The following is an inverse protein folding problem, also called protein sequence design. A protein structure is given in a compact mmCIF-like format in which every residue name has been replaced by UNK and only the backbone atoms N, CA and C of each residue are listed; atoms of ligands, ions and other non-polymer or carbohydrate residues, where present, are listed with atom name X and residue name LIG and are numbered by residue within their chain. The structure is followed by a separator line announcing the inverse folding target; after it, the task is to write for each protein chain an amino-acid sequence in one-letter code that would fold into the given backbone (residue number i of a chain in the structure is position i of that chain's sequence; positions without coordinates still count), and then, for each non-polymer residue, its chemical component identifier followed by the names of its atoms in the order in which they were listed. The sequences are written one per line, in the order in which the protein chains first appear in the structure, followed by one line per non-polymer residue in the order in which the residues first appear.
data_IF_989382072975
#
_entry.id   IF_989382072975
#
_cell.length_a   1.000
_cell.length_b   1.000
_cell.length_c   1.000
_cell.angle_alpha   90.00
_cell.angle_beta   90.00
_cell.angle_gamma   90.00
#
_symmetry.space_group_name_H-M   'P 1'
#
loop_
_entity.id
_entity.type
_entity.pdbx_description
1 polymer ?
#
# COMPACT_ATOMS: atom_id res chain seq x y z
N UNK A 1 15.21 -69.24 25.79
CA UNK A 1 14.91 -69.10 24.33
C UNK A 1 13.34 -69.03 24.44
N UNK A 2 13.01 -67.54 23.89
CA UNK A 2 11.17 -67.77 24.29
C UNK A 2 11.17 -66.01 23.11
N UNK A 3 10.96 -66.31 21.97
CA UNK A 3 11.01 -65.11 21.32
C UNK A 3 9.72 -64.67 21.01
N UNK A 4 8.88 -63.91 21.32
CA UNK A 4 7.56 -62.56 21.16
C UNK A 4 7.46 -61.56 21.32
N UNK A 5 7.19 -60.58 20.58
CA UNK A 5 6.66 -60.66 19.31
C UNK A 5 6.63 -59.09 19.19
N UNK A 6 7.00 -58.62 17.73
CA UNK A 6 6.74 -56.98 17.37
C UNK A 6 5.73 -56.55 16.77
N UNK A 7 5.28 -55.49 17.84
CA UNK A 7 4.46 -54.82 17.88
C UNK A 7 4.88 -52.70 17.88
N UNK A 8 5.53 -52.58 17.51
CA UNK A 8 5.85 -50.89 17.24
C UNK A 8 4.59 -50.63 16.62
N UNK A 9 3.54 -49.81 17.72
CA UNK A 9 2.63 -49.08 16.70
C UNK A 9 2.65 -47.47 16.15
N UNK A 10 3.04 -47.63 15.02
CA UNK A 10 3.38 -46.61 14.54
C UNK A 10 2.63 -45.49 15.13
N UNK A 11 2.84 -44.72 15.39
CA UNK A 11 2.59 -43.55 16.01
C UNK A 11 2.67 -42.02 14.65
N UNK A 12 1.66 -42.29 14.12
CA UNK A 12 1.30 -40.81 13.29
C UNK A 12 2.23 -39.72 13.31
N UNK A 13 3.62 -39.49 12.48
CA UNK A 13 4.13 -38.32 12.76
C UNK A 13 3.25 -37.02 12.10
N UNK A 14 3.16 -36.44 13.30
CA UNK A 14 2.42 -35.54 13.16
C UNK A 14 3.49 -34.28 12.51
N UNK A 15 3.14 -34.01 11.60
CA UNK A 15 3.81 -32.63 10.58
C UNK A 15 4.80 -32.17 11.38
N UNK A 16 5.87 -32.06 11.15
CA UNK A 16 6.64 -31.47 11.44
C UNK A 16 7.67 -30.81 10.68
N UNK A 17 6.75 -29.76 10.24
CA UNK A 17 7.45 -28.84 8.45
C UNK A 17 6.54 -27.97 8.55
N UNK A 18 5.36 -27.63 9.46
CA UNK A 18 4.79 -26.62 9.13
C UNK A 18 4.63 -25.27 10.04
N UNK A 19 5.61 -24.20 9.43
CA UNK A 19 6.34 -23.12 10.33
C UNK A 19 5.15 -22.55 10.73
N UNK A 20 5.47 -21.17 11.81
CA UNK A 20 4.44 -20.91 12.50
C UNK A 20 3.34 -20.02 11.89
N UNK A 21 1.94 -20.75 11.85
CA UNK A 21 1.26 -19.87 11.06
C UNK A 21 0.65 -18.85 11.84
N UNK A 22 1.04 -17.31 11.34
CA UNK A 22 0.38 -16.44 11.78
C UNK A 22 -0.83 -16.11 12.20
N UNK A 23 -1.24 -16.41 13.71
CA UNK A 23 -3.18 -16.28 14.09
C UNK A 23 -3.50 -14.53 13.93
N UNK A 24 -4.70 -14.34 13.39
CA UNK A 24 -4.93 -13.32 12.97
C UNK A 24 -5.44 -12.20 14.72
N UNK A 25 -5.09 -12.67 15.41
CA UNK A 25 -5.71 -11.66 16.76
C UNK A 25 -4.07 -10.97 16.67
N UNK A 26 -2.72 -12.39 16.64
CA UNK A 26 -1.87 -11.29 16.62
C UNK A 26 -1.24 -10.38 15.57
N UNK A 27 -1.56 -11.06 13.85
CA UNK A 27 -1.24 -10.05 12.96
C UNK A 27 -2.63 -8.61 13.82
N UNK A 28 -3.47 -8.76 13.77
CA UNK A 28 -4.51 -7.56 14.42
C UNK A 28 -3.59 -6.55 15.31
N UNK A 29 -2.90 -7.26 16.28
CA UNK A 29 -2.42 -6.41 17.76
C UNK A 29 -1.27 -5.72 16.80
N UNK A 30 -0.38 -6.15 16.09
CA UNK A 30 0.45 -5.69 15.43
C UNK A 30 0.17 -4.55 14.12
N UNK A 31 -0.60 -4.86 14.23
CA UNK A 31 -1.24 -3.81 12.69
C UNK A 31 -1.80 -2.98 14.17
N UNK A 32 -2.45 -2.74 14.87
CA UNK A 32 -2.85 -1.44 15.92
C UNK A 32 -1.40 -0.77 16.09
N UNK A 33 -0.97 -1.77 17.09
CA UNK A 33 0.70 -1.33 17.66
C UNK A 33 1.33 -0.55 16.46
N UNK A 34 1.25 -0.98 15.61
CA UNK A 34 2.46 -0.23 14.42
C UNK A 34 1.43 0.12 13.13
N UNK A 35 0.77 0.69 12.97
CA UNK A 35 -0.50 1.20 12.31
C UNK A 35 0.18 2.44 11.18
N UNK A 36 1.16 3.84 12.12
CA UNK A 36 1.58 4.70 11.43
C UNK A 36 2.94 4.38 10.98
N UNK A 37 3.27 3.56 11.22
CA UNK A 37 4.76 2.68 10.78
C UNK A 37 4.44 2.17 9.35
N UNK A 38 3.65 1.03 9.69
CA UNK A 38 2.81 0.84 8.03
C UNK A 38 2.25 1.40 6.97
N UNK A 39 1.54 2.59 7.67
CA UNK A 39 1.18 3.52 6.06
C UNK A 39 2.15 4.04 5.89
N UNK A 40 3.32 4.36 6.63
CA UNK A 40 4.27 5.21 6.16
C UNK A 40 4.96 4.40 5.36
N UNK A 41 5.08 3.21 5.69
CA UNK A 41 6.04 2.17 4.69
C UNK A 41 5.02 1.98 3.13
N UNK A 42 3.90 1.70 2.98
CA UNK A 42 2.93 2.06 2.15
C UNK A 42 2.85 3.68 1.52
N UNK A 43 3.28 4.35 2.09
CA UNK A 43 2.98 5.65 1.61
C UNK A 43 4.24 6.40 0.57
N UNK A 44 5.47 6.18 1.09
CA UNK A 44 6.90 5.90 0.56
C UNK A 44 7.16 4.56 -0.83
N UNK A 45 6.65 3.53 -0.46
CA UNK A 45 6.72 2.77 -1.52
C UNK A 45 5.45 3.07 -2.49
N UNK A 46 4.50 3.49 -2.49
CA UNK A 46 3.46 3.99 -3.71
C UNK A 46 4.09 4.73 -4.73
N UNK A 47 3.82 4.79 -5.55
CA UNK A 47 4.00 5.65 -7.11
C UNK A 47 3.42 6.99 -6.77
N UNK A 48 4.48 7.81 -7.06
CA UNK A 48 4.70 9.26 -7.20
C UNK A 48 3.87 9.32 -7.90
N UNK A 49 3.59 8.93 -9.28
CA UNK A 49 2.22 9.84 -9.86
C UNK A 49 0.38 9.39 -9.61
N UNK A 50 0.60 8.98 -8.33
CA UNK A 50 -0.83 9.01 -7.71
C UNK A 50 -1.02 10.41 -7.26
N UNK A 51 0.00 11.19 -7.27
CA UNK A 51 -0.10 12.34 -5.89
C UNK A 51 -0.16 12.37 -4.88
N UNK A 52 0.43 13.12 -3.90
CA UNK A 52 0.16 13.12 -2.56
C UNK A 52 -0.89 12.73 -1.58
N UNK A 53 -2.64 13.12 -2.34
CA UNK A 53 -3.63 12.86 -1.23
C UNK A 53 -4.19 11.67 -1.96
N UNK A 54 -3.81 11.01 -3.19
CA UNK A 54 -3.79 9.69 -3.23
C UNK A 54 -3.15 8.55 -2.87
N UNK A 55 -1.52 8.67 -2.48
CA UNK A 55 -0.92 8.10 -1.75
C UNK A 55 -0.93 8.05 -0.54
N UNK A 56 -1.81 9.11 0.33
CA UNK A 56 -2.14 8.74 1.44
C UNK A 56 -3.65 8.27 1.28
N UNK A 57 -4.56 8.30 0.89
CA UNK A 57 -5.76 7.01 1.00
C UNK A 57 -5.38 5.63 1.18
N UNK A 58 -4.45 5.82 -0.13
CA UNK A 58 -4.18 4.13 -0.59
C UNK A 58 -3.49 3.29 0.37
N UNK A 59 -2.63 4.36 1.10
CA UNK A 59 -1.59 3.85 1.97
C UNK A 59 -2.57 3.08 2.96
N UNK A 60 -3.21 3.75 3.52
CA UNK A 60 -4.07 3.91 4.85
C UNK A 60 -4.88 2.91 4.16
N UNK A 61 -5.83 2.30 2.93
CA UNK A 61 -6.22 1.66 2.48
C UNK A 61 -5.61 0.06 2.68
N UNK A 62 -4.43 0.24 2.38
CA UNK A 62 -3.53 -1.05 2.25
C UNK A 62 -3.40 -2.07 3.60
N UNK A 63 -2.75 -0.50 4.45
CA UNK A 63 -2.69 -1.22 5.79
C UNK A 63 -3.93 -2.09 6.38
N UNK A 64 -5.41 -1.16 6.33
CA UNK A 64 -6.51 -1.63 6.95
C UNK A 64 -6.86 -3.24 6.02
N UNK A 65 -6.48 -3.32 4.90
CA UNK A 65 -6.87 -4.78 4.43
C UNK A 65 -5.17 -5.82 4.59
N UNK A 66 -4.51 -5.33 4.97
CA UNK A 66 -3.68 -6.42 5.51
C UNK A 66 -4.15 -7.32 6.26
N UNK A 67 -4.81 -7.55 7.10
CA UNK A 67 -5.20 -8.31 8.01
C UNK A 67 -5.77 -9.57 7.10
N UNK A 68 -5.08 -11.19 7.97
CA UNK A 68 -5.64 -12.08 7.27
C UNK A 68 -7.09 -12.43 7.01
N UNK A 69 -7.77 -12.77 6.02
CA UNK A 69 -8.56 -13.49 5.41
C UNK A 69 -9.28 -14.51 5.82
N UNK A 70 -9.31 -14.74 7.09
CA UNK A 70 -9.53 -16.59 7.42
C UNK A 70 -8.22 -16.68 8.74
N UNK A 71 -9.00 -17.42 9.37
CA UNK A 71 -8.62 -18.19 10.56
C UNK A 71 -7.56 -18.82 10.82
N UNK A 72 -6.27 -19.07 9.74
CA UNK A 72 -5.10 -19.39 9.97
C UNK A 72 -4.65 -18.99 8.50
N UNK A 73 -3.31 -18.16 8.11
CA UNK A 73 -3.00 -18.10 7.23
C UNK A 73 -1.68 -18.28 7.12
N UNK A 74 -0.90 -19.53 6.70
CA UNK A 74 0.82 -19.63 6.97
C UNK A 74 1.48 -18.24 6.44
N UNK A 75 2.35 -18.23 7.13
CA UNK A 75 3.00 -17.17 7.45
C UNK A 75 4.12 -17.43 6.23
N UNK A 76 4.25 -16.73 5.37
CA UNK A 76 4.75 -17.12 3.69
C UNK A 76 6.46 -16.44 4.07
N UNK A 77 7.21 -16.31 5.03
CA UNK A 77 8.19 -15.85 5.93
C UNK A 77 8.84 -17.32 6.28
N UNK A 78 9.68 -17.95 6.10
CA UNK A 78 10.68 -18.71 6.39
C UNK A 78 11.35 -18.57 8.14
N UNK A 79 11.24 -19.07 9.15
CA UNK A 79 11.39 -18.71 9.64
C UNK A 79 12.92 -18.75 10.09
N UNK A 80 13.51 -18.09 10.60
CA UNK A 80 14.90 -17.41 11.07
C UNK A 80 15.51 -16.55 10.36
N UNK A 81 15.28 -15.22 10.41
CA UNK A 81 16.58 -14.60 10.66
C UNK A 81 17.14 -14.55 12.12
N UNK A 82 18.29 -15.25 12.66
CA UNK A 82 18.80 -15.21 13.81
C UNK A 82 19.03 -13.48 13.69
N UNK A 83 18.34 -12.40 14.91
CA UNK A 83 19.14 -11.41 14.90
C UNK A 83 17.84 -10.57 14.88
N UNK A 84 17.33 -9.81 16.76
CA UNK A 84 16.47 -9.44 17.24
C UNK A 84 15.01 -10.70 17.06
N UNK A 85 14.52 -10.79 18.05
CA UNK A 85 13.26 -11.50 18.06
C UNK A 85 11.87 -10.63 17.72
N UNK A 86 11.95 -10.68 16.21
CA UNK A 86 11.05 -9.94 15.23
C UNK A 86 9.37 -10.68 15.57
N UNK A 87 8.51 -9.37 15.98
CA UNK A 87 7.06 -9.82 16.40
C UNK A 87 6.74 -10.49 15.17
N UNK A 88 6.28 -11.95 14.73
CA UNK A 88 5.68 -12.49 13.63
C UNK A 88 4.73 -11.67 13.01
N UNK A 89 3.54 -11.03 14.04
CA UNK A 89 2.71 -10.65 13.61
C UNK A 89 2.80 -8.95 12.74
N UNK A 90 4.13 -8.42 13.31
CA UNK A 90 4.44 -7.27 12.42
C UNK A 90 5.22 -7.70 11.12
N UNK A 91 5.71 -8.28 11.44
CA UNK A 91 6.63 -9.01 9.64
C UNK A 91 5.51 -9.86 8.62
N UNK A 92 4.59 -10.68 9.43
CA UNK A 92 3.46 -10.58 8.28
C UNK A 92 2.78 -9.54 7.93
N UNK A 93 2.16 -8.88 8.55
CA UNK A 93 1.44 -7.64 8.26
C UNK A 93 2.28 -6.75 7.21
N UNK A 94 3.24 -6.22 7.93
CA UNK A 94 4.54 -5.52 6.77
C UNK A 94 4.70 -6.39 5.80
N UNK A 95 4.84 -7.04 5.33
CA UNK A 95 5.07 -8.12 4.01
C UNK A 95 4.06 -7.86 3.35
N UNK A 96 2.86 -8.41 3.48
CA UNK A 96 1.44 -8.18 2.61
C UNK A 96 1.02 -6.40 2.32
N UNK A 97 1.57 -5.26 2.79
CA UNK A 97 1.33 -4.16 3.00
C UNK A 97 2.29 -3.52 2.27
N UNK A 98 3.80 -4.22 2.01
CA UNK A 98 4.87 -4.42 1.01
C UNK A 98 4.10 -4.65 -0.61
N UNK A 99 3.62 -5.63 -0.32
CA UNK A 99 2.96 -6.57 -1.39
C UNK A 99 2.36 -5.82 -1.92
N UNK A 100 1.22 -5.14 -1.75
CA UNK A 100 0.50 -4.51 -1.87
C UNK A 100 0.71 -3.15 -2.45
N UNK A 101 1.15 -2.51 -2.10
CA UNK A 101 2.15 -1.17 -2.38
C UNK A 101 2.88 -1.21 -3.90
N UNK A 102 3.41 -2.72 -4.03
CA UNK A 102 4.50 -2.89 -5.30
C UNK A 102 3.45 -2.73 -6.11
N UNK A 103 2.43 -4.19 -6.02
CA UNK A 103 1.37 -4.33 -6.86
C UNK A 103 0.31 -2.96 -7.15
N UNK A 104 0.73 -1.73 -6.46
CA UNK A 104 0.05 -0.20 -6.72
C UNK A 104 0.85 -0.06 -7.60
N UNK A 105 2.03 -0.35 -7.86
CA UNK A 105 3.45 0.17 -8.50
C UNK A 105 3.05 -0.20 -10.05
N UNK A 106 2.62 -0.97 -10.37
CA UNK A 106 2.69 -1.99 -11.09
C UNK A 106 1.98 -1.37 -12.74
N UNK A 107 2.28 -1.52 -13.80
CA UNK A 107 1.48 -1.03 -14.87
C UNK A 107 -0.01 -1.77 -14.84
N UNK A 108 -1.04 -1.00 -14.81
CA UNK A 108 -1.97 -2.20 -15.45
C UNK A 108 -2.63 -2.92 -16.30
N UNK A 109 -2.38 -4.36 -16.06
CA UNK A 109 -2.59 -5.41 -17.14
C UNK A 109 -3.53 -6.11 -16.88
N UNK A 110 -4.50 -5.92 -17.83
CA UNK A 110 -6.01 -6.33 -17.73
C UNK A 110 -6.84 -5.79 -16.44
N UNK A 111 -7.67 -6.36 -15.89
CA UNK A 111 -8.65 -6.00 -15.31
C UNK A 111 -8.01 -5.72 -13.73
N UNK A 112 -7.87 -4.39 -13.26
CA UNK A 112 -7.29 -4.03 -11.89
C UNK A 112 -7.53 -4.67 -10.45
N UNK A 113 -6.26 -5.19 -10.28
CA UNK A 113 -6.38 -5.46 -8.59
C UNK A 113 -7.49 -5.08 -7.54
N UNK A 114 -7.60 -5.40 -6.70
CA UNK A 114 -7.83 -4.88 -5.23
C UNK A 114 -6.92 -3.90 -4.80
N UNK A 115 -6.13 -4.12 -4.83
CA UNK A 115 -4.32 -3.19 -4.03
C UNK A 115 -4.72 -1.61 -4.91
N UNK A 116 -4.92 -1.92 -6.62
CA UNK A 116 -4.90 -0.69 -7.27
C UNK A 116 -6.22 0.06 -7.48
N UNK A 117 -7.66 -0.47 -6.73
CA UNK A 117 -8.63 0.04 -6.61
C UNK A 117 -8.87 0.88 -5.34
N UNK A 118 -9.01 1.89 -5.66
CA UNK A 118 -9.54 2.74 -4.21
C UNK A 118 -10.41 2.85 -3.29
N UNK A 119 -9.53 2.30 -2.00
CA UNK A 119 -10.75 1.63 -1.19
C UNK A 119 -11.72 3.27 -0.97
N UNK A 120 -12.94 1.98 -0.32
CA UNK A 120 -13.94 3.64 0.27
C UNK A 120 -13.64 4.24 1.65
N UNK A 121 -12.76 5.20 1.31
CA UNK A 121 -12.36 5.88 2.54
C UNK A 121 -13.75 6.67 2.63
N UNK A 122 -13.73 7.29 3.88
CA UNK A 122 -14.63 8.23 3.75
C UNK A 122 -14.03 9.60 3.46
N UNK A 123 -14.49 10.40 2.73
CA UNK A 123 -14.38 11.36 2.21
C UNK A 123 -14.80 12.58 2.47
N UNK A 124 -14.17 13.70 3.16
CA UNK A 124 -14.62 14.73 3.55
C UNK A 124 -14.62 15.65 2.29
N UNK A 125 -16.48 16.30 2.48
CA UNK A 125 -16.60 17.16 1.16
C UNK A 125 -15.93 18.77 1.14
N UNK A 126 -14.95 19.55 0.40
CA UNK A 126 -15.08 20.42 0.33
C UNK A 126 -13.21 20.83 1.48
N UNK A 127 -12.95 19.74 1.52
CA UNK A 127 -11.49 19.26 2.04
C UNK A 127 -10.38 18.98 0.98
N UNK A 128 -9.44 18.80 1.75
CA UNK A 128 -8.47 17.82 1.07
C UNK A 128 -7.58 17.83 2.17
N UNK A 129 -6.62 16.52 2.79
CA UNK A 129 -6.15 16.05 3.41
C UNK A 129 -4.84 16.15 2.63
N UNK A 130 -3.25 16.66 3.29
CA UNK A 130 -2.11 16.34 2.74
C UNK A 130 -1.18 16.04 4.22
N UNK A 131 0.05 15.46 3.66
CA UNK A 131 0.61 14.99 4.53
C UNK A 131 1.65 16.69 5.28
N UNK A 132 2.37 17.05 6.35
CA UNK A 132 2.87 18.14 6.58
C UNK A 132 3.72 18.24 5.50
N UNK A 133 3.83 19.55 5.07
CA UNK A 133 5.25 20.06 4.06
C UNK A 133 6.43 19.94 5.02
N UNK A 134 7.47 19.17 4.87
CA UNK A 134 9.06 19.03 5.20
C UNK A 134 9.83 20.52 4.13
N UNK A 135 10.92 20.64 4.77
CA UNK A 135 12.12 21.43 4.52
C UNK A 135 12.48 21.18 2.89
N UNK A 136 13.28 21.82 2.64
CA UNK A 136 14.30 21.43 1.22
C UNK A 136 15.03 20.32 1.20
N UNK A 137 15.38 19.66 2.48
CA UNK A 137 15.73 17.83 2.22
C UNK A 137 14.83 16.84 2.11
N UNK A 138 13.75 17.18 3.02
CA UNK A 138 12.94 15.92 2.35
C UNK A 138 11.61 16.24 1.13
N UNK A 139 11.72 17.25 0.79
CA UNK A 139 11.51 17.84 -0.52
C UNK A 139 12.73 17.19 -1.62
N UNK A 140 13.77 17.04 -1.15
CA UNK A 140 15.10 16.91 -2.03
C UNK A 140 14.85 15.00 -2.29
N UNK A 141 14.40 14.11 -0.90
CA UNK A 141 14.75 13.06 -1.18
C UNK A 141 13.16 12.32 -1.41
N UNK A 142 11.89 13.42 -1.74
CA UNK A 142 10.79 12.70 -2.02
C UNK A 142 11.11 13.04 -3.78
N UNK A 143 11.81 13.70 -4.34
CA UNK A 143 12.18 13.92 -5.51
C UNK A 143 13.22 12.64 -5.96
N UNK A 144 14.32 12.31 -5.42
CA UNK A 144 14.96 11.33 -5.77
C UNK A 144 14.43 9.63 -5.31
N UNK A 145 13.39 9.83 -4.81
CA UNK A 145 12.35 8.71 -4.43
C UNK A 145 11.86 8.32 -5.73
N UNK A 146 11.21 9.41 -6.39
CA UNK A 146 10.37 9.76 -7.28
C UNK A 146 10.72 9.37 -8.52
N UNK A 147 12.27 9.33 -8.51
CA UNK A 147 13.16 8.31 -9.36
C UNK A 147 12.85 7.16 -10.14
N UNK A 148 13.23 6.41 -8.68
CA UNK A 148 13.57 5.02 -8.02
C UNK A 148 12.34 4.60 -8.75
N UNK A 149 12.33 2.98 -9.27
CA UNK A 149 11.57 1.78 -9.29
C UNK A 149 11.21 1.43 -8.17
N UNK A 150 9.20 1.19 -8.25
CA UNK A 150 8.98 0.33 -7.39
C UNK A 150 9.23 -0.31 -6.04
N UNK A 151 10.15 -1.52 -6.39
CA UNK A 151 11.29 -2.25 -5.46
C UNK A 151 12.48 -1.14 -5.50
N UNK A 152 13.04 -0.43 -5.90
CA UNK A 152 14.36 0.69 -5.33
C UNK A 152 14.01 1.17 -4.31
N UNK A 153 12.85 1.99 -4.71
CA UNK A 153 12.09 2.87 -3.21
C UNK A 153 11.77 1.69 -2.02
N UNK A 154 10.89 0.55 -2.28
CA UNK A 154 11.11 -0.14 -1.12
C UNK A 154 12.20 -0.89 -0.38
N UNK A 155 13.11 -1.26 -1.30
CA UNK A 155 14.37 -1.40 -1.12
C UNK A 155 15.11 -0.36 -0.11
N UNK A 156 15.40 1.20 -0.33
CA UNK A 156 15.49 2.04 0.31
C UNK A 156 14.78 2.22 1.80
N UNK A 157 13.76 2.22 1.82
CA UNK A 157 12.90 2.74 2.72
C UNK A 157 12.64 1.30 3.81
N UNK A 158 12.81 0.13 3.37
CA UNK A 158 13.31 -1.17 4.63
C UNK A 158 14.24 -0.57 5.04
N UNK A 159 15.54 -0.16 4.18
CA UNK A 159 17.03 -0.43 5.08
C UNK A 159 16.74 1.05 6.55
N UNK A 160 15.96 2.05 5.56
CA UNK A 160 16.31 3.13 6.53
C UNK A 160 14.91 3.06 7.67
N UNK A 161 13.52 2.69 7.14
CA UNK A 161 12.68 3.03 8.60
C UNK A 161 12.45 1.88 9.26
N UNK A 162 12.71 0.54 8.47
CA UNK A 162 12.77 -1.21 9.47
C UNK A 162 14.06 -1.19 9.70
N UNK A 163 15.39 -0.38 9.56
CA UNK A 163 16.65 -0.43 10.15
C UNK A 163 17.12 -2.00 9.59
N UNK A 164 16.76 -3.06 8.01
CA UNK A 164 16.97 -3.82 7.90
C UNK A 164 18.13 -4.34 6.87
N UNK A 165 18.76 -5.08 7.14
CA UNK A 165 20.10 -5.74 6.47
C UNK A 165 19.65 -5.98 5.11
N UNK A 166 20.70 -6.06 3.98
CA UNK A 166 20.44 -6.10 2.97
C UNK A 166 20.26 -7.57 2.36
N UNK A 167 20.76 -8.75 3.27
CA UNK A 167 19.95 -10.04 3.27
C UNK A 167 18.75 -10.02 3.36
N UNK A 168 18.62 -9.14 4.94
CA UNK A 168 17.14 -9.52 4.94
C UNK A 168 15.89 -8.63 4.15
N UNK A 169 16.40 -7.49 3.27
CA UNK A 169 15.51 -6.90 2.52
C UNK A 169 15.40 -7.67 1.14
N UNK A 170 16.40 -8.25 0.67
CA UNK A 170 16.29 -9.32 -0.36
C UNK A 170 15.65 -10.21 -0.34
N UNK A 171 15.67 -10.91 1.24
CA UNK A 171 13.94 -11.91 1.13
C UNK A 171 12.94 -11.50 1.78
N UNK A 172 12.58 -10.13 1.77
CA UNK A 172 11.53 -9.74 2.11
C UNK A 172 10.84 -9.19 0.74
N UNK A 173 11.77 -8.67 -0.68
CA UNK A 173 11.55 -8.73 -2.00
C UNK A 173 11.37 -9.36 -2.35
N UNK A 174 12.17 -10.92 -2.22
CA UNK A 174 11.64 -11.89 -2.96
C UNK A 174 10.57 -12.50 -2.49
N UNK A 175 9.97 -12.81 -1.46
CA UNK A 175 8.84 -12.86 -0.52
C UNK A 175 7.61 -11.69 -1.32
N UNK A 176 7.60 -11.14 -1.14
CA UNK A 176 6.78 -9.80 -1.74
C UNK A 176 6.62 -9.93 -3.81
N UNK A 177 7.35 -10.93 -3.98
CA UNK A 177 7.32 -11.34 -5.61
C UNK A 177 8.28 -10.35 -6.39
N UNK A 178 9.01 -10.10 -6.08
CA UNK A 178 10.16 -9.15 -6.73
C UNK A 178 11.28 -9.99 -7.23
N UNK A 179 11.05 -10.35 -8.86
CA UNK A 179 12.19 -10.97 -9.82
C UNK A 179 13.79 -10.49 -9.61
N UNK A 180 13.76 -9.35 -9.54
CA UNK A 180 15.16 -8.74 -9.72
C UNK A 180 15.64 -7.89 -8.51
N UNK A 181 15.87 -8.39 -7.57
CA UNK A 181 15.85 -7.90 -6.49
C UNK A 181 17.39 -7.41 -6.42
N UNK A 182 18.30 -7.58 -7.32
CA UNK A 182 20.02 -6.79 -6.99
C UNK A 182 19.38 -5.66 -7.23
N UNK A 183 18.47 -5.78 -8.94
CA UNK A 183 18.87 -4.71 -9.44
C UNK A 183 17.63 -3.54 -8.26
N UNK A 184 17.54 -3.82 -7.15
CA UNK A 184 16.10 -3.31 -6.80
C UNK A 184 17.07 -2.45 -5.72
N UNK A 185 18.22 -3.23 -4.98
CA UNK A 185 19.49 -2.64 -4.36
C UNK A 185 20.32 -2.00 -4.88
N UNK A 186 20.89 -2.40 -5.83
CA UNK A 186 21.73 -1.28 -6.54
C UNK A 186 20.77 -0.09 -7.23
N UNK A 187 19.93 0.19 -7.32
CA UNK A 187 18.81 1.44 -7.38
C UNK A 187 18.65 2.11 -6.29
N UNK A 188 18.37 1.26 -5.14
CA UNK A 188 17.86 2.11 -3.77
C UNK A 188 19.39 2.37 -3.83
N UNK A 189 20.72 2.52 -4.19
CA UNK A 189 22.10 2.58 -3.91
C UNK A 189 22.37 4.02 -4.71
N UNK A 190 21.73 4.43 -5.13
CA UNK A 190 21.94 5.42 -5.92
C UNK A 190 21.01 6.96 -5.18
N UNK A 191 20.63 6.71 -4.06
CA UNK A 191 19.75 7.64 -3.12
C UNK A 191 21.12 7.30 -2.12
N UNK A 192 21.26 8.95 -1.34
CA UNK A 192 22.27 9.51 -0.58
C UNK A 192 20.71 8.57 0.65
N UNK A 193 22.36 7.95 1.65
CA UNK A 193 21.84 7.00 3.16
C UNK A 193 21.20 8.43 4.40
N UNK A 194 20.11 9.57 4.11
CA UNK A 194 19.69 10.08 5.21
C UNK A 194 18.26 9.80 5.65
N UNK A 195 18.21 8.94 5.75
CA UNK A 195 17.37 7.66 6.36
C UNK A 195 16.59 7.89 7.44
N UNK A 196 16.85 9.00 8.32
CA UNK A 196 16.59 9.67 8.88
C UNK A 196 15.64 11.00 8.78
N UNK A 197 15.66 11.19 7.40
CA UNK A 197 14.76 11.99 6.74
C UNK A 197 13.56 11.37 6.91
N UNK A 198 13.43 10.04 6.30
CA UNK A 198 12.18 8.92 6.52
C UNK A 198 11.47 8.69 8.00
N UNK A 199 11.96 9.20 8.75
CA UNK A 199 10.88 9.92 10.19
C UNK A 199 10.24 10.93 10.08
N UNK A 200 10.80 11.92 9.26
CA UNK A 200 9.70 13.33 9.12
C UNK A 200 8.76 13.39 9.33
N UNK A 201 7.71 14.34 10.07
CA UNK A 201 6.37 14.46 9.66
C UNK A 201 6.10 14.60 8.14
N UNK A 202 6.70 15.00 6.91
CA UNK A 202 6.35 15.16 5.67
C UNK A 202 5.89 13.68 5.15
N UNK A 203 6.46 12.69 5.57
CA UNK A 203 6.52 10.88 5.27
C UNK A 203 5.16 10.18 5.90
N UNK A 204 4.78 11.47 6.78
CA UNK A 204 3.82 10.70 8.08
C UNK A 204 1.99 10.57 7.64
N UNK A 205 1.86 10.02 6.62
CA UNK A 205 0.65 9.84 5.84
C UNK A 205 -0.71 9.41 7.61
N UNK A 206 -0.11 9.63 8.82
CA UNK A 206 -1.19 9.47 9.58
C UNK A 206 -1.03 11.36 10.16
N UNK A 207 -0.19 12.16 9.94
CA UNK A 207 -0.14 13.54 10.72
C UNK A 207 -0.68 14.39 9.28
N UNK A 208 -2.20 14.69 9.24
CA UNK A 208 -2.33 15.13 8.22
C UNK A 208 -2.96 16.70 8.36
N UNK A 209 -2.63 17.75 7.65
CA UNK A 209 -3.22 18.86 7.27
C UNK A 209 -4.55 18.46 6.17
N UNK A 210 -5.39 19.45 6.95
CA UNK A 210 -7.06 19.62 6.11
C UNK A 210 -6.61 21.20 5.69
N UNK A 211 -6.69 21.57 4.51
CA UNK A 211 -6.88 22.51 3.50
C UNK A 211 -7.80 22.35 2.39
N UNK A 212 -8.31 23.33 2.78
CA UNK A 212 -9.83 23.81 1.90
C UNK A 212 -9.22 23.14 0.44
N UNK A 213 -10.15 22.59 -0.81
CA UNK A 213 -9.73 22.11 -1.93
C UNK A 213 -10.04 23.41 -2.83
N UNK A 214 -9.32 23.72 -4.02
CA UNK A 214 -9.26 25.00 -4.82
C UNK A 214 -10.82 25.17 -5.20
N UNK A 215 -11.11 27.01 -4.50
CA UNK A 215 -12.05 26.63 -4.49
C UNK A 215 -13.16 27.84 -5.66
N UNK A 216 -11.79 28.26 -6.64
CA UNK A 216 -11.71 29.01 -7.99
C UNK A 216 -12.65 27.71 -8.53
N UNK A 217 -11.64 26.48 -8.46
CA UNK A 217 -11.97 25.59 -9.56
C UNK A 217 -13.37 24.53 -9.03
N UNK A 218 -13.30 24.97 -7.95
CA UNK A 218 -15.33 24.51 -7.79
C UNK A 218 -16.48 25.00 -8.07
N UNK A 219 -15.88 26.45 -8.20
CA UNK A 219 -16.73 27.60 -8.69
C UNK A 219 -16.80 27.41 -10.39
N UNK A 220 -15.56 27.47 -10.95
CA UNK A 220 -15.81 27.01 -11.98
C UNK A 220 -16.67 25.57 -12.71
N UNK A 221 -16.41 24.52 -11.66
CA UNK A 221 -17.22 23.30 -12.17
C UNK A 221 -18.39 23.43 -11.95
N UNK A 222 -18.71 23.81 -10.73
CA UNK A 222 -20.39 24.40 -10.64
C UNK A 222 -21.00 25.27 -11.60
N UNK A 223 -20.39 26.41 -12.40
CA UNK A 223 -20.88 26.97 -13.24
C UNK A 223 -21.04 26.18 -14.48
N UNK A 224 -19.62 25.55 -15.05
CA UNK A 224 -19.84 24.59 -16.14
C UNK A 224 -21.13 23.54 -15.89
N UNK A 225 -21.50 22.63 -14.65
CA UNK A 225 -22.59 21.81 -14.64
C UNK A 225 -23.65 22.27 -14.65
N UNK A 226 -23.86 23.66 -14.32
CA UNK A 226 -25.28 24.74 -14.69
C UNK A 226 -25.53 24.82 -16.10
N UNK A 227 -24.24 25.29 -16.41
CA UNK A 227 -24.38 25.67 -18.28
C UNK A 227 -25.20 24.31 -19.01
N UNK A 228 -24.49 23.50 -18.73
CA UNK A 228 -24.57 21.96 -19.14
C UNK A 228 -26.27 21.59 -18.45
N UNK A 229 -26.70 21.71 -17.90
CA UNK A 229 -27.96 21.48 -17.19
C UNK A 229 -28.82 22.17 -18.21
N UNK A 230 -28.77 23.41 -18.21
CA UNK A 230 -29.37 24.49 -18.92
C UNK A 230 -29.27 23.98 -20.50
N UNK A 231 -28.54 23.57 -21.06
CA UNK A 231 -28.02 23.22 -22.42
C UNK A 231 -28.71 21.97 -22.81
N UNK A 232 -28.53 20.70 -22.04
CA UNK A 232 -29.66 19.75 -21.87
C UNK A 232 -31.12 19.80 -21.73
N UNK A 233 -31.83 20.58 -21.13
CA UNK A 233 -32.63 21.53 -20.63
C UNK A 233 -33.73 22.00 -21.94
N UNK A 234 -32.50 22.30 -23.01
CA UNK A 234 -32.82 23.20 -24.30
C UNK A 234 -32.82 22.27 -25.25
N UNK A 235 -31.89 21.27 -25.06
CA UNK A 235 -31.96 20.19 -26.02
C UNK A 235 -33.33 19.07 -25.79
N UNK A 236 -33.32 18.82 -24.55
CA UNK A 236 -34.70 18.26 -24.07
C UNK A 236 -35.85 18.90 -24.64
N UNK A 237 -36.60 20.40 -25.04
CA UNK A 237 -37.43 20.64 -25.12
C UNK A 237 -37.35 20.75 -26.54
N UNK A 238 -36.01 21.17 -27.10
CA UNK A 238 -36.39 20.59 -28.71
C UNK A 238 -36.43 19.81 -29.15
N UNK A 239 -36.28 18.56 -28.86
CA UNK A 239 -36.60 17.48 -28.94
C UNK A 239 -37.98 17.21 -28.61
N UNK A 240 -38.75 17.70 -27.76
CA UNK A 240 -40.16 17.26 -26.86
C UNK A 240 -41.15 17.79 -27.84
N UNK A 241 -40.50 18.96 -28.89
CA UNK A 241 -41.86 20.15 -29.44
C UNK A 241 -42.35 18.92 -30.64
N UNK A 242 -43.21 18.10 -30.46
CA UNK A 242 -43.68 17.74 -31.49
C UNK A 242 -43.89 18.28 -33.28
N UNK A 243 -42.94 18.05 -33.97
CA UNK A 243 -43.08 18.86 -35.08
C UNK A 243 -44.10 19.42 -35.91
N UNK A 244 -44.42 20.56 -35.82
CA UNK A 244 -45.49 21.31 -36.61
C UNK A 244 -45.37 20.59 -37.90
N UNK A 245 -46.51 19.33 -38.66
CA UNK A 245 -46.29 18.82 -39.41
C UNK A 245 -46.27 19.85 -40.68
N UNK A 246 -45.48 19.96 -41.70
CA UNK A 246 -45.41 20.72 -42.78
C UNK A 246 -46.59 20.00 -43.77
N UNK A 247 -47.34 20.55 -43.71
CA UNK A 247 -47.98 20.26 -44.53
C UNK A 247 -49.38 21.24 -44.98
N UNK A 248 -50.04 21.53 -45.99
CA UNK A 248 -50.20 20.31 -47.33
C UNK A 248 -48.75 21.22 -48.55
#
# INVERSE_FOLDING_TARGET
MQSQDVAQRHAPASSRNQGPAVDVGRAEAALVEHYPRLVRLAYLVLPPTLGRGRRVLTAHALAQRALPRGRKQRALIPAQSAGRDGDPGYDFVRLRVLRSALEASEPRKGLPKLSQLPAPLPQVWGLRLFPRSGGADELALDQRLSTLSGPARAAFVLRGLEGLTDDDVRKILKAAGVTRTESALAGANGVPAQYGLLASPEFDACSLQARPTDLMRRRQHTKAAVAAAAALAVACVLVALPGGGWGP
#
